data_IF_395360677935
#
_entry.id   IF_395360677935
#
_cell.length_a   1.000
_cell.length_b   1.000
_cell.length_c   1.000
_cell.angle_alpha   90.00
_cell.angle_beta   90.00
_cell.angle_gamma   90.00
#
_symmetry.space_group_name_H-M   'P 1'
#
loop_
_entity.id
_entity.type
_entity.pdbx_description
1 polymer ?
#
# COMPACT_ATOMS: atom_id res chain seq x y z
N UNK A 1 15.47 47.53 -4.35
CA UNK A 1 15.21 46.16 -5.34
C UNK A 1 14.16 45.89 -5.30
N UNK A 2 12.96 46.21 -4.59
CA UNK A 2 12.01 45.29 -3.62
C UNK A 2 11.26 45.17 -4.86
N UNK A 3 10.69 46.39 -5.39
CA UNK A 3 10.43 46.65 -6.68
C UNK A 3 10.40 45.97 -8.03
N UNK A 4 11.46 45.49 -8.62
CA UNK A 4 11.99 44.90 -9.61
C UNK A 4 11.53 43.27 -8.89
N UNK A 5 11.59 42.62 -8.27
CA UNK A 5 11.54 41.53 -7.70
C UNK A 5 9.89 40.96 -7.88
N UNK A 6 9.42 42.23 -6.77
CA UNK A 6 7.94 41.85 -7.43
C UNK A 6 7.71 41.75 -8.82
N UNK A 7 7.94 42.43 -9.79
CA UNK A 7 7.76 42.36 -10.96
C UNK A 7 8.17 40.97 -11.67
N UNK A 8 9.71 40.91 -11.48
CA UNK A 8 9.86 39.35 -12.12
C UNK A 8 8.90 38.31 -11.51
N UNK A 9 8.53 38.49 -10.12
CA UNK A 9 7.67 37.38 -9.89
C UNK A 9 6.53 37.73 -10.34
N UNK A 10 5.95 38.45 -10.33
CA UNK A 10 4.34 38.08 -11.14
C UNK A 10 4.65 37.80 -12.13
N UNK A 11 5.62 37.78 -13.15
CA UNK A 11 5.52 36.78 -14.23
C UNK A 11 6.36 35.78 -14.11
N UNK A 12 7.05 35.23 -13.22
CA UNK A 12 7.27 33.90 -13.39
C UNK A 12 6.84 33.13 -12.09
N UNK A 13 5.81 33.53 -10.87
CA UNK A 13 5.01 32.83 -9.99
C UNK A 13 4.69 31.57 -10.39
N UNK A 14 4.41 31.23 -11.43
CA UNK A 14 3.52 29.48 -11.69
C UNK A 14 4.34 29.00 -12.18
N UNK A 15 5.55 29.04 -12.48
CA UNK A 15 6.98 28.40 -12.40
C UNK A 15 7.81 28.18 -11.22
N UNK A 16 7.19 28.80 -10.28
CA UNK A 16 8.36 28.73 -9.03
C UNK A 16 7.30 28.05 -7.70
N UNK A 17 7.72 26.73 -7.24
CA UNK A 17 7.23 26.29 -5.93
C UNK A 17 6.54 27.22 -5.16
N UNK A 18 5.49 26.74 -4.33
CA UNK A 18 4.73 27.52 -3.75
C UNK A 18 5.01 28.24 -2.29
N UNK A 19 6.47 28.06 -2.21
CA UNK A 19 7.18 28.76 -0.84
C UNK A 19 7.96 29.63 -1.14
N UNK A 20 8.18 29.80 -2.89
CA UNK A 20 9.08 30.94 -2.85
C UNK A 20 8.24 32.17 -2.74
N UNK A 21 9.12 33.22 -1.96
CA UNK A 21 8.38 34.62 -2.17
C UNK A 21 9.43 35.76 -2.92
N UNK A 22 8.97 36.84 -3.52
CA UNK A 22 9.66 37.56 -4.25
C UNK A 22 10.79 37.98 -3.54
N UNK A 23 11.06 38.26 -2.12
CA UNK A 23 11.43 38.84 -0.97
C UNK A 23 12.94 37.17 -1.66
N UNK A 24 12.92 36.33 -2.15
CA UNK A 24 13.72 34.97 -2.02
C UNK A 24 14.63 35.53 -3.23
N UNK A 25 14.12 36.09 -4.06
CA UNK A 25 14.85 36.24 -5.54
C UNK A 25 16.30 36.95 -5.22
N UNK A 26 17.12 36.57 -5.55
CA UNK A 26 18.68 37.44 -5.55
C UNK A 26 18.65 38.11 -6.88
N UNK A 27 19.16 39.49 -6.81
CA UNK A 27 19.70 39.96 -8.42
C UNK A 27 21.02 40.31 -8.52
N UNK A 28 21.60 40.06 -9.66
CA UNK A 28 22.73 40.20 -10.01
C UNK A 28 23.15 41.09 -10.95
N UNK A 29 24.00 41.81 -11.00
CA UNK A 29 23.96 43.10 -11.96
C UNK A 29 24.58 42.53 -13.63
N UNK A 30 24.92 41.53 -13.81
CA UNK A 30 25.38 41.03 -14.78
C UNK A 30 26.04 39.82 -15.01
N UNK A 31 26.18 38.57 -15.96
CA UNK A 31 26.50 37.43 -16.07
C UNK A 31 28.03 37.28 -15.28
N UNK A 32 28.36 38.44 -15.39
CA UNK A 32 30.28 38.53 -14.03
C UNK A 32 29.90 38.43 -12.84
N UNK A 33 28.96 38.97 -12.59
CA UNK A 33 28.78 39.24 -10.90
C UNK A 33 27.96 37.86 -10.61
N UNK A 34 27.25 37.46 -10.94
CA UNK A 34 26.25 36.02 -10.81
C UNK A 34 27.21 34.82 -11.15
N UNK A 35 28.54 34.68 -11.92
CA UNK A 35 29.55 33.84 -11.67
C UNK A 35 30.70 34.06 -10.15
N UNK A 36 30.45 35.33 -10.23
CA UNK A 36 31.27 35.82 -8.74
C UNK A 36 30.50 35.71 -7.84
N UNK A 37 29.22 35.60 -7.67
CA UNK A 37 28.30 35.31 -6.82
C UNK A 37 28.24 36.42 -6.12
N UNK A 38 28.44 37.73 -6.52
CA UNK A 38 28.32 39.45 -5.89
C UNK A 38 26.78 39.73 -5.80
N UNK A 39 25.97 39.44 -5.59
CA UNK A 39 24.46 39.84 -5.40
C UNK A 39 24.84 41.76 -5.50
N UNK A 40 23.74 42.59 -6.13
CA UNK A 40 23.23 43.58 -5.94
C UNK A 40 23.05 44.27 -4.66
N UNK A 41 23.24 45.10 -3.59
CA UNK A 41 22.69 45.44 -2.83
C UNK A 41 21.01 46.59 -2.82
N UNK A 42 20.94 46.07 -1.83
CA UNK A 42 18.72 46.47 -2.01
C UNK A 42 19.00 47.97 -2.80
N UNK A 43 19.81 48.96 -1.81
CA UNK A 43 19.67 50.56 -2.18
C UNK A 43 20.78 50.41 -4.00
N UNK A 44 20.85 49.54 -3.99
CA UNK A 44 21.86 49.78 -6.04
C UNK A 44 20.96 50.36 -6.74
N UNK A 45 21.61 51.89 -7.15
CA UNK A 45 21.11 52.46 -8.70
C UNK A 45 21.06 51.06 -9.45
N UNK A 46 19.69 50.88 -10.15
CA UNK A 46 19.16 49.67 -11.31
C UNK A 46 19.55 50.56 -12.95
N UNK A 47 19.07 51.74 -12.68
CA UNK A 47 19.11 52.31 -13.84
C UNK A 47 20.13 52.53 -15.05
N UNK A 48 21.51 52.35 -14.66
CA UNK A 48 22.61 51.73 -15.96
C UNK A 48 22.91 50.33 -15.88
N UNK A 49 21.57 49.50 -15.61
CA UNK A 49 21.91 47.96 -15.83
C UNK A 49 20.94 47.62 -16.35
N UNK A 50 20.98 46.30 -17.42
CA UNK A 50 20.21 45.66 -18.50
C UNK A 50 19.71 46.45 -19.80
N UNK A 51 20.47 47.41 -20.39
CA UNK A 51 20.71 48.15 -21.40
C UNK A 51 21.12 47.53 -22.65
N UNK A 52 21.42 45.88 -22.58
CA UNK A 52 22.23 44.83 -23.47
C UNK A 52 22.08 44.09 -23.03
N UNK A 53 22.31 42.81 -23.81
CA UNK A 53 22.66 41.40 -23.80
C UNK A 53 23.74 40.95 -22.78
N UNK A 54 24.77 41.43 -22.35
CA UNK A 54 26.20 41.55 -21.76
C UNK A 54 25.73 42.16 -20.44
N UNK A 55 24.95 42.55 -20.38
CA UNK A 55 24.85 44.02 -18.93
C UNK A 55 23.18 43.39 -18.52
N UNK A 56 22.41 42.58 -19.34
CA UNK A 56 21.35 41.86 -18.30
C UNK A 56 21.51 41.67 -17.20
N UNK A 57 20.71 42.00 -16.36
CA UNK A 57 20.15 41.64 -15.17
C UNK A 57 19.93 40.14 -14.77
N UNK A 58 20.51 39.51 -14.11
CA UNK A 58 20.07 38.33 -13.76
C UNK A 58 19.68 37.82 -12.55
N UNK A 59 18.64 37.53 -12.57
CA UNK A 59 17.71 37.30 -11.18
C UNK A 59 17.48 35.68 -11.04
N UNK A 60 18.31 35.21 -9.58
CA UNK A 60 18.62 33.79 -9.17
C UNK A 60 17.27 33.75 -8.83
N UNK A 61 16.41 32.09 -8.93
CA UNK A 61 15.59 31.43 -8.01
C UNK A 61 16.21 31.00 -6.66
N UNK A 62 15.70 31.22 -5.90
CA UNK A 62 16.35 29.91 -4.82
C UNK A 62 16.06 28.49 -5.13
N UNK A 63 17.01 27.88 -5.13
CA UNK A 63 16.93 26.51 -5.29
C UNK A 63 16.63 26.15 -3.59
N UNK A 64 15.92 25.38 -3.77
CA UNK A 64 14.89 25.49 -2.61
C UNK A 64 15.84 23.62 -2.05
N UNK A 65 16.66 23.64 -3.22
CA UNK A 65 17.69 22.36 -3.00
C UNK A 65 19.31 22.87 -2.08
N UNK A 66 19.45 23.87 -2.48
CA UNK A 66 20.44 24.77 -1.37
C UNK A 66 20.30 25.49 -0.34
N UNK A 67 20.75 24.83 0.78
CA UNK A 67 20.91 24.79 2.23
C UNK A 67 21.83 26.20 2.35
N UNK A 68 20.57 27.01 3.08
CA UNK A 68 21.31 28.38 3.36
C UNK A 68 22.71 28.56 3.93
N UNK A 69 23.45 29.18 3.06
CA UNK A 69 25.11 28.97 3.73
C UNK A 69 25.62 29.77 4.73
N UNK A 70 24.22 29.73 5.68
CA UNK A 70 25.26 30.01 7.35
C UNK A 70 24.79 28.61 7.62
N UNK A 71 24.44 27.55 7.53
CA UNK A 71 24.64 26.62 8.27
C UNK A 71 26.25 25.96 7.66
N UNK A 72 26.85 26.02 6.80
CA UNK A 72 28.65 25.99 6.65
C UNK A 72 29.43 25.18 8.15
N UNK A 73 29.21 25.74 9.43
CA UNK A 73 29.53 25.54 10.46
C UNK A 73 28.78 23.88 11.28
N UNK A 74 28.33 23.04 10.80
CA UNK A 74 28.24 21.62 11.30
C UNK A 74 28.90 20.59 10.28
N UNK A 75 30.03 20.66 10.66
CA UNK A 75 30.41 19.29 10.57
C UNK A 75 29.63 18.37 10.18
N UNK A 76 29.73 18.21 8.77
CA UNK A 76 28.55 17.16 8.25
C UNK A 76 28.90 15.24 8.89
N UNK A 77 28.19 14.84 10.15
CA UNK A 77 28.29 13.61 11.04
C UNK A 77 28.40 12.56 9.64
N UNK A 78 29.80 11.98 9.39
CA UNK A 78 29.70 11.09 8.54
C UNK A 78 28.75 9.59 8.56
N UNK A 79 28.54 9.63 7.44
CA UNK A 79 27.04 7.97 7.15
C UNK A 79 27.47 7.23 8.27
N UNK A 80 28.29 6.67 8.61
CA UNK A 80 28.65 5.34 9.37
C UNK A 80 28.16 6.26 10.95
N UNK A 81 28.04 7.79 11.42
CA UNK A 81 27.69 7.86 12.72
C UNK A 81 26.46 8.12 12.40
N UNK A 82 25.73 8.78 11.47
CA UNK A 82 24.85 8.44 11.09
C UNK A 82 23.90 7.40 11.30
N UNK A 83 24.38 6.22 10.58
CA UNK A 83 24.19 4.91 10.87
C UNK A 83 23.44 4.22 12.03
N UNK A 84 24.29 4.57 12.87
CA UNK A 84 24.88 3.96 14.33
C UNK A 84 23.68 4.65 15.41
N UNK A 85 23.57 6.35 14.67
CA UNK A 85 22.50 7.06 15.46
C UNK A 85 21.20 6.48 14.90
N UNK A 86 21.22 5.92 14.27
CA UNK A 86 19.91 5.35 13.38
C UNK A 86 19.48 4.38 13.45
N UNK A 87 20.55 3.04 13.83
CA UNK A 87 20.25 1.69 14.59
C UNK A 87 20.03 2.01 16.14
N UNK A 88 20.56 3.06 16.76
CA UNK A 88 19.95 3.30 18.39
C UNK A 88 18.37 3.55 18.35
N UNK A 89 17.78 4.25 17.08
CA UNK A 89 16.21 4.50 16.98
C UNK A 89 14.96 3.20 17.17
N UNK A 90 15.97 2.34 16.35
CA UNK A 90 15.62 0.82 15.91
C UNK A 90 15.36 -0.31 16.98
N UNK A 91 14.43 -1.04 16.75
CA UNK A 91 14.75 -2.29 17.59
C UNK A 91 13.70 -3.14 16.63
N UNK A 92 14.31 -4.17 16.49
CA UNK A 92 13.03 -5.70 15.73
C UNK A 92 12.27 -5.94 16.55
N UNK A 93 10.92 -5.92 15.87
CA UNK A 93 9.94 -5.87 16.22
C UNK A 93 8.64 -6.47 14.90
N UNK A 94 7.83 -7.83 16.01
CA UNK A 94 7.04 -8.49 14.87
C UNK A 94 6.13 -7.80 14.09
N UNK A 95 5.43 -7.50 13.20
CA UNK A 95 4.98 -6.49 12.18
C UNK A 95 3.33 -6.68 13.35
N UNK A 96 3.17 -5.18 13.04
CA UNK A 96 1.71 -5.03 13.24
C UNK A 96 0.80 -5.71 12.01
N UNK A 97 -0.34 -6.27 12.63
CA UNK A 97 -1.17 -6.76 11.99
C UNK A 97 -2.33 -5.65 10.61
N UNK A 98 -2.05 -5.87 9.58
CA UNK A 98 -3.16 -4.89 8.16
C UNK A 98 -4.18 -4.84 8.78
N UNK A 99 -4.74 -6.19 8.83
CA UNK A 99 -6.61 -6.24 9.14
C UNK A 99 -6.49 -5.99 10.42
N UNK A 100 -7.28 -4.87 10.74
CA UNK A 100 -7.57 -4.30 11.83
C UNK A 100 -9.09 -4.23 12.59
N UNK A 101 -9.92 -5.10 11.40
CA UNK A 101 -11.23 -4.77 11.56
C UNK A 101 -11.86 -6.16 12.78
N UNK A 102 -12.90 -5.89 13.07
CA UNK A 102 -13.73 -7.13 13.89
C UNK A 102 -13.12 -8.45 13.61
N UNK A 103 -13.07 -8.75 12.19
CA UNK A 103 -12.71 -9.93 11.37
C UNK A 103 -11.20 -10.29 11.83
N UNK A 104 -10.64 -9.70 11.91
CA UNK A 104 -8.93 -9.70 12.34
C UNK A 104 -8.71 -11.18 13.26
N UNK A 105 -9.46 -11.36 14.06
CA UNK A 105 -9.81 -12.34 14.97
C UNK A 105 -10.33 -13.88 14.30
N UNK A 106 -10.69 -14.04 13.65
CA UNK A 106 -11.34 -15.19 12.59
C UNK A 106 -10.65 -15.93 12.55
N UNK A 107 -10.78 -17.19 12.74
CA UNK A 107 -10.16 -18.45 12.37
C UNK A 107 -10.02 -18.23 10.84
N UNK A 108 -8.81 -18.22 10.27
CA UNK A 108 -7.82 -18.17 8.65
C UNK A 108 -8.17 -19.68 7.78
N UNK A 109 -8.98 -19.28 6.64
CA UNK A 109 -9.66 -20.49 6.03
C UNK A 109 -8.97 -21.43 4.73
N UNK A 110 -8.51 -21.82 4.16
CA UNK A 110 -8.03 -21.88 2.73
C UNK A 110 -6.51 -22.01 2.62
N UNK A 111 -6.35 -22.65 4.22
CA UNK A 111 -4.82 -22.30 3.95
C UNK A 111 -3.48 -23.31 3.07
N UNK A 112 -4.73 -24.64 3.23
CA UNK A 112 -3.99 -25.87 2.67
C UNK A 112 -4.50 -25.74 0.95
N UNK A 113 -5.31 -25.49 0.53
CA UNK A 113 -5.16 -24.99 -0.84
C UNK A 113 -4.23 -24.13 -1.15
N UNK A 114 -4.38 -23.06 -0.61
CA UNK A 114 -2.83 -21.89 -1.04
C UNK A 114 -1.93 -22.44 -0.70
N UNK A 115 -1.76 -22.97 0.05
CA UNK A 115 -0.08 -23.94 0.61
C UNK A 115 0.19 -24.72 -0.89
N UNK A 116 -0.42 -25.60 -1.70
CA UNK A 116 -0.45 -26.23 -2.90
C UNK A 116 -0.33 -25.09 -3.85
N UNK A 117 -1.10 -24.05 -3.92
CA UNK A 117 -0.63 -23.05 -5.02
C UNK A 117 0.91 -21.88 -5.06
N UNK A 118 1.42 -22.05 -3.33
CA UNK A 118 2.17 -21.65 -3.19
C UNK A 118 3.53 -22.06 -3.47
N UNK A 119 3.10 -23.76 -3.21
CA UNK A 119 4.66 -24.72 -3.31
C UNK A 119 5.70 -24.76 -4.41
N UNK A 120 5.43 -25.23 -5.64
CA UNK A 120 6.10 -25.16 -6.58
C UNK A 120 6.97 -23.95 -6.89
N UNK A 121 6.30 -22.45 -7.24
CA UNK A 121 6.86 -21.43 -7.30
C UNK A 121 7.74 -20.58 -6.62
N UNK A 122 7.58 -21.62 -5.01
CA UNK A 122 8.23 -21.26 -3.78
C UNK A 122 9.87 -21.93 -3.95
N UNK A 123 9.34 -23.11 -3.77
CA UNK A 123 10.60 -24.04 -4.00
C UNK A 123 11.53 -23.46 -5.51
N UNK A 124 11.05 -23.14 -6.59
CA UNK A 124 11.79 -23.22 -7.76
C UNK A 124 12.51 -21.63 -7.49
N UNK A 125 11.72 -20.65 -6.71
CA UNK A 125 12.22 -19.85 -6.12
C UNK A 125 13.54 -19.39 -5.27
N UNK A 126 13.26 -20.30 -4.27
CA UNK A 126 14.31 -20.87 -3.28
C UNK A 126 15.39 -21.44 -4.22
N UNK A 127 15.66 -22.59 -4.55
CA UNK A 127 16.74 -23.00 -5.55
C UNK A 127 16.92 -22.10 -6.59
N UNK A 128 16.42 -21.00 -6.69
CA UNK A 128 17.20 -20.19 -8.24
C UNK A 128 18.12 -19.37 -7.19
N UNK A 129 17.61 -18.97 -5.84
CA UNK A 129 18.67 -17.80 -5.20
C UNK A 129 19.76 -18.85 -4.49
N UNK A 130 19.57 -19.89 -4.11
CA UNK A 130 20.85 -20.89 -3.84
C UNK A 130 22.03 -21.02 -4.81
N UNK A 131 21.38 -21.20 -6.20
CA UNK A 131 22.51 -21.07 -7.00
C UNK A 131 23.06 -19.73 -7.75
N UNK A 132 22.48 -18.91 -6.76
CA UNK A 132 23.11 -17.38 -7.59
C UNK A 132 21.92 -16.96 -9.07
N UNK A 133 21.06 -17.56 -9.47
CA UNK A 133 20.44 -17.37 -10.47
C UNK A 133 19.45 -15.60 -9.99
N UNK A 134 19.48 -15.06 -10.92
CA UNK A 134 18.62 -13.85 -11.18
C UNK A 134 17.81 -13.29 -12.25
N UNK A 135 17.57 -14.31 -12.73
CA UNK A 135 16.40 -14.52 -13.79
C UNK A 135 15.15 -14.47 -13.08
N UNK A 136 14.51 -12.90 -13.30
CA UNK A 136 13.12 -12.96 -13.05
C UNK A 136 11.76 -13.65 -13.58
N UNK A 137 12.49 -14.98 -14.59
CA UNK A 137 11.32 -15.67 -14.65
C UNK A 137 11.31 -16.79 -13.38
N UNK A 138 12.37 -17.09 -12.59
CA UNK A 138 12.42 -17.80 -11.52
C UNK A 138 12.26 -17.40 -9.96
N UNK A 139 12.48 -16.17 -9.95
CA UNK A 139 11.99 -15.45 -8.38
C UNK A 139 10.35 -15.03 -8.85
N UNK A 140 9.59 -15.70 -7.92
CA UNK A 140 8.08 -15.48 -8.50
C UNK A 140 7.67 -14.28 -7.09
N UNK A 141 7.20 -13.30 -8.16
CA UNK A 141 5.95 -12.28 -7.13
C UNK A 141 4.86 -12.86 -7.00
N UNK A 142 4.54 -12.50 -6.06
CA UNK A 142 2.83 -12.90 -5.53
C UNK A 142 2.09 -11.96 -5.28
N UNK A 143 0.86 -11.62 -5.85
CA UNK A 143 0.39 -11.06 -5.97
C UNK A 143 -1.41 -11.44 -5.03
N UNK A 144 -1.69 -10.78 -4.51
CA UNK A 144 -2.74 -11.14 -3.84
C UNK A 144 -4.06 -9.83 -4.45
N UNK A 145 -4.49 -10.35 -5.35
CA UNK A 145 -5.33 -8.90 -5.81
C UNK A 145 -6.84 -9.91 -5.69
N UNK A 146 -7.73 -8.90 -5.33
CA UNK A 146 -9.12 -8.87 -5.28
C UNK A 146 -9.85 -8.12 -4.57
N UNK A 147 -11.16 -7.81 -4.59
CA UNK A 147 -11.73 -6.33 -4.26
C UNK A 147 -12.02 -6.21 -2.91
N UNK A 148 -12.32 -4.81 -2.34
CA UNK A 148 -12.42 -4.65 -0.85
C UNK A 148 -13.02 -5.66 -0.62
N UNK A 149 -12.67 -5.97 0.75
CA UNK A 149 -13.19 -6.39 2.03
C UNK A 149 -13.30 -8.40 2.03
N UNK A 150 -13.02 -8.65 0.57
CA UNK A 150 -12.22 -10.19 0.64
C UNK A 150 -11.20 -10.82 1.47
N UNK A 151 -10.27 -10.10 1.88
CA UNK A 151 -9.33 -10.32 3.02
C UNK A 151 -7.79 -10.46 2.37
N UNK A 152 -7.78 -9.20 1.84
CA UNK A 152 -6.52 -9.06 0.90
C UNK A 152 -5.14 -8.80 2.13
N UNK A 153 -5.08 -7.97 2.55
CA UNK A 153 -4.82 -7.64 3.99
C UNK A 153 -4.57 -8.54 4.86
N UNK A 154 -5.98 -9.22 5.34
CA UNK A 154 -5.78 -10.62 5.88
C UNK A 154 -4.90 -11.72 5.46
N UNK A 155 -4.99 -12.00 4.27
CA UNK A 155 -4.00 -12.67 3.78
C UNK A 155 -2.49 -12.49 4.04
N UNK A 156 -2.27 -10.95 3.77
CA UNK A 156 -1.18 -10.77 3.81
C UNK A 156 -0.67 -10.79 5.69
N UNK A 157 -1.34 -11.23 6.61
CA UNK A 157 -1.23 -10.81 7.87
C UNK A 157 -0.36 -12.57 7.92
N UNK A 158 -1.42 -13.22 7.18
CA UNK A 158 -0.97 -15.15 7.13
C UNK A 158 -0.12 -15.83 6.53
N UNK A 159 0.70 -14.63 5.85
CA UNK A 159 1.84 -15.04 4.62
C UNK A 159 2.99 -15.88 5.13
N UNK A 160 3.26 -15.40 6.27
CA UNK A 160 4.52 -16.34 6.87
C UNK A 160 4.05 -17.79 7.09
N UNK A 161 2.91 -17.90 7.59
CA UNK A 161 2.33 -19.15 8.09
C UNK A 161 1.40 -20.11 6.59
N UNK A 162 1.75 -19.57 5.47
CA UNK A 162 1.13 -20.14 4.16
C UNK A 162 2.20 -20.83 3.41
N UNK A 163 3.65 -19.68 3.79
CA UNK A 163 4.77 -19.57 2.70
C UNK A 163 5.34 -20.87 3.82
N UNK A 164 5.00 -21.01 5.32
CA UNK A 164 5.37 -22.41 5.93
C UNK A 164 5.01 -24.08 5.39
N UNK A 165 3.42 -23.63 5.31
CA UNK A 165 2.88 -24.47 5.09
C UNK A 165 3.11 -25.20 3.35
N UNK A 166 3.37 -24.29 2.87
CA UNK A 166 3.92 -24.59 1.62
C UNK A 166 5.01 -25.22 0.91
N UNK A 167 5.91 -25.02 1.96
CA UNK A 167 7.65 -25.43 2.37
C UNK A 167 7.43 -26.72 3.10
N UNK A 168 6.62 -26.88 3.89
CA UNK A 168 5.49 -28.36 4.55
C UNK A 168 5.43 -28.99 3.57
N UNK A 169 4.72 -28.83 2.76
CA UNK A 169 4.12 -29.57 1.61
C UNK A 169 5.27 -30.28 0.94
N UNK A 170 5.88 -29.05 0.35
CA UNK A 170 7.00 -29.86 -0.62
C UNK A 170 8.09 -30.39 -0.34
N UNK A 171 8.42 -30.64 1.03
CA UNK A 171 9.35 -31.65 1.79
C UNK A 171 11.00 -30.89 2.10
N UNK A 172 11.11 -29.46 1.63
CA UNK A 172 12.08 -28.73 1.29
C UNK A 172 12.54 -28.76 2.75
N UNK A 173 13.35 -29.13 3.89
CA UNK A 173 13.41 -28.61 5.20
C UNK A 173 14.64 -27.65 5.16
N UNK A 174 15.48 -27.08 4.18
CA UNK A 174 16.58 -26.12 4.69
C UNK A 174 15.47 -24.96 4.30
N UNK A 175 14.14 -24.92 3.77
CA UNK A 175 13.22 -24.09 3.03
C UNK A 175 12.50 -23.79 4.34
N UNK A 176 12.08 -24.66 5.02
CA UNK A 176 11.20 -24.78 6.11
C UNK A 176 11.49 -24.12 7.26
N UNK A 177 13.17 -24.63 7.46
CA UNK A 177 13.87 -24.13 8.35
C UNK A 177 14.02 -22.09 8.10
N UNK A 178 14.69 -22.09 7.00
CA UNK A 178 14.67 -20.51 6.73
C UNK A 178 13.44 -19.75 6.59
N UNK A 179 11.91 -20.23 6.58
CA UNK A 179 11.30 -19.61 6.59
C UNK A 179 10.76 -19.30 8.13
N UNK A 180 10.66 -20.43 9.03
CA UNK A 180 10.16 -20.55 10.13
C UNK A 180 11.15 -19.14 11.14
N UNK A 181 12.02 -18.89 10.72
CA UNK A 181 13.12 -17.70 11.50
C UNK A 181 13.17 -16.53 10.82
N UNK A 182 11.95 -16.01 9.33
CA UNK A 182 11.82 -15.31 8.48
C UNK A 182 11.61 -14.36 8.92
N UNK A 183 12.39 -12.99 8.89
CA UNK A 183 12.48 -11.49 9.16
C UNK A 183 10.78 -11.06 8.39
N UNK A 184 9.60 -11.13 8.94
CA UNK A 184 8.67 -10.10 8.11
C UNK A 184 7.88 -8.90 8.45
N UNK A 185 8.12 -8.40 7.40
CA UNK A 185 7.62 -6.81 7.42
C UNK A 185 6.35 -6.60 6.30
N UNK A 186 5.73 -5.70 7.44
CA UNK A 186 4.31 -5.40 6.57
C UNK A 186 4.07 -4.22 6.48
N UNK A 187 4.25 -3.65 5.54
CA UNK A 187 4.09 -1.98 4.85
C UNK A 187 2.71 -1.54 4.09
N UNK A 188 2.29 -1.15 4.55
CA UNK A 188 0.64 -0.59 3.94
C UNK A 188 0.86 0.95 3.28
N UNK A 189 0.41 1.04 2.24
CA UNK A 189 0.42 2.61 1.92
C UNK A 189 -1.33 2.56 2.04
N UNK A 190 -1.94 2.10 3.08
CA UNK A 190 -3.38 2.77 3.93
C UNK A 190 -3.40 3.17 5.15
N UNK A 191 -4.62 2.64 5.64
CA UNK A 191 -4.08 3.57 7.21
C UNK A 191 -2.77 3.65 8.31
N UNK A 192 -2.82 4.52 8.64
CA UNK A 192 -2.14 5.28 9.25
C UNK A 192 -0.35 5.55 8.60
N UNK A 193 -0.39 5.19 7.42
CA UNK A 193 1.13 5.32 6.63
C UNK A 193 0.32 5.46 5.23
N UNK A 194 -0.99 6.33 4.74
CA UNK A 194 -1.43 6.67 3.66
C UNK A 194 -0.51 7.40 2.59
N UNK A 195 -0.45 7.39 1.39
CA UNK A 195 0.60 8.17 0.52
C UNK A 195 -0.58 8.93 0.01
N UNK A 196 -0.69 10.36 0.76
CA UNK A 196 -1.24 11.37 0.54
C UNK A 196 -0.86 12.16 -0.72
N UNK A 197 -1.10 11.39 -2.28
CA UNK A 197 -0.17 12.37 -3.02
C UNK A 197 0.96 11.42 -3.67
N UNK A 198 2.13 11.82 -3.86
CA UNK A 198 3.06 11.60 -4.68
C UNK A 198 4.32 10.53 -3.80
N UNK A 199 4.91 9.74 -4.54
CA UNK A 199 6.19 9.42 -3.59
C UNK A 199 6.83 10.67 -2.30
N UNK A 200 7.82 10.27 -1.26
CA UNK A 200 8.31 10.79 -0.21
C UNK A 200 9.40 11.12 -0.96
N UNK A 201 9.71 10.89 -1.70
CA UNK A 201 11.04 11.07 -3.03
C UNK A 201 10.63 10.96 -4.59
N UNK A 202 10.50 11.89 -5.31
CA UNK A 202 10.18 11.37 -6.55
C UNK A 202 11.23 11.20 -7.39
N UNK A 203 12.59 11.34 -6.96
CA UNK A 203 13.58 10.63 -7.22
C UNK A 203 14.06 9.21 -6.77
N UNK A 204 13.94 8.66 -5.63
CA UNK A 204 13.85 7.40 -5.08
C UNK A 204 12.45 6.83 -4.83
N UNK A 205 11.90 6.04 -5.54
CA UNK A 205 10.87 5.31 -5.63
C UNK A 205 10.84 3.96 -4.58
N UNK A 206 11.98 3.81 -3.95
CA UNK A 206 12.08 2.55 -2.99
C UNK A 206 12.02 3.24 -1.84
N UNK A 207 12.36 4.54 -1.56
CA UNK A 207 12.03 5.45 -0.27
C UNK A 207 11.07 4.81 0.54
N UNK A 208 9.39 5.17 0.18
CA UNK A 208 8.33 4.95 0.43
C UNK A 208 8.10 3.57 1.76
N UNK A 209 8.92 2.34 0.61
CA UNK A 209 8.47 0.79 0.93
C UNK A 209 9.93 1.65 2.03
N UNK A 210 10.84 1.63 1.86
CA UNK A 210 11.87 1.61 2.86
C UNK A 210 11.91 1.77 4.43
N UNK A 211 11.47 3.45 4.31
CA UNK A 211 10.59 4.23 5.38
C UNK A 211 9.38 3.39 6.04
N UNK A 212 8.56 3.03 5.31
CA UNK A 212 7.39 2.06 6.23
C UNK A 212 8.51 0.88 6.83
N UNK A 213 9.55 0.15 6.36
CA UNK A 213 10.14 -1.27 7.05
C UNK A 213 10.67 -0.47 8.55
N UNK A 214 10.93 1.11 8.21
CA UNK A 214 12.22 1.38 9.35
C UNK A 214 11.27 1.76 10.14
N UNK A 215 9.68 1.88 10.00
CA UNK A 215 8.88 2.30 11.00
C UNK A 215 8.39 1.64 11.40
N UNK A 216 8.60 0.13 11.19
CA UNK A 216 7.43 -1.12 11.83
C UNK A 216 9.10 -0.94 12.95
N UNK A 217 9.97 -0.61 12.93
CA UNK A 217 11.30 -1.25 13.32
C UNK A 217 11.83 -0.15 14.20
N UNK A 218 10.64 0.86 14.55
CA UNK A 218 11.23 2.10 15.36
C UNK A 218 10.48 1.98 16.98
N UNK A 219 11.55 2.08 17.63
CA UNK A 219 11.52 1.99 18.89
C UNK A 219 10.02 2.98 19.62
N UNK A 220 9.90 4.27 19.03
CA UNK A 220 9.41 5.59 19.62
C UNK A 220 8.44 5.50 18.53
N UNK A 221 6.77 5.21 18.24
CA UNK A 221 5.72 5.21 17.67
C UNK A 221 4.93 6.96 17.70
N UNK A 222 6.11 7.55 16.44
CA UNK A 222 5.58 9.10 16.09
C UNK A 222 4.85 8.79 14.88
N UNK A 223 3.83 9.72 14.81
CA UNK A 223 3.14 10.14 14.12
C UNK A 223 3.60 9.91 12.71
N UNK A 224 3.52 9.20 11.60
CA UNK A 224 3.81 8.62 10.08
C UNK A 224 4.89 10.08 9.32
N UNK A 225 3.82 11.37 9.10
CA UNK A 225 4.87 12.36 8.69
C UNK A 225 6.21 13.00 9.40
N UNK A 226 5.75 12.64 10.86
CA UNK A 226 6.95 13.17 12.01
C UNK A 226 8.21 12.08 11.86
N UNK A 227 8.00 11.15 11.51
CA UNK A 227 9.26 10.08 11.55
C UNK A 227 9.70 10.31 10.10
N UNK A 228 9.09 10.60 9.13
CA UNK A 228 9.34 10.73 7.38
C UNK A 228 10.27 12.09 7.99
N UNK A 229 10.14 13.20 8.68
CA UNK A 229 10.90 14.52 8.71
C UNK A 229 12.40 14.07 9.29
N UNK A 230 11.84 13.18 10.05
CA UNK A 230 12.92 13.05 11.25
C UNK A 230 14.14 12.20 10.26
N UNK A 231 13.45 11.41 9.94
CA UNK A 231 14.77 10.24 8.82
C UNK A 231 15.11 11.34 7.95
N UNK A 232 14.06 12.36 6.73
CA UNK A 232 14.87 13.08 6.03
C UNK A 232 15.95 14.10 6.52
N UNK A 233 15.66 15.01 7.52
CA UNK A 233 15.98 15.61 7.99
C UNK A 233 17.60 15.19 8.54
N UNK A 234 17.36 14.49 9.89
CA UNK A 234 18.52 13.60 10.64
C UNK A 234 19.48 12.46 9.90
N UNK A 235 19.38 12.21 8.85
CA UNK A 235 20.36 10.83 8.10
C UNK A 235 20.25 11.48 6.69
N UNK A 236 20.60 12.62 5.83
CA UNK A 236 20.53 12.91 4.75
C UNK A 236 21.82 11.82 3.67
N UNK A 237 22.47 12.07 4.43
CA UNK A 237 23.81 10.81 4.03
C UNK A 237 23.14 9.46 3.75
N UNK A 238 22.81 8.75 4.08
CA UNK A 238 22.00 7.35 4.25
C UNK A 238 21.25 7.38 3.02
N UNK A 239 21.46 6.64 2.16
CA UNK A 239 20.84 6.12 0.98
C UNK A 239 19.79 5.05 1.22
N UNK A 240 18.99 5.15 2.22
CA UNK A 240 17.85 3.86 2.36
C UNK A 240 17.24 3.52 1.51
N UNK A 241 17.78 2.79 0.76
CA UNK A 241 17.03 1.78 -0.34
C UNK A 241 16.81 0.46 0.70
N UNK A 242 15.63 -0.49 -0.39
CA UNK A 242 15.53 -1.65 0.45
C UNK A 242 16.07 -2.39 1.36
N UNK A 243 17.44 -2.60 0.07
CA UNK A 243 18.41 -3.32 0.30
C UNK A 243 19.65 -2.75 1.59
N UNK A 244 19.43 -1.68 1.93
CA UNK A 244 20.53 -0.99 2.40
C UNK A 244 19.62 -1.34 3.98
N UNK A 245 18.58 -0.92 4.10
CA UNK A 245 17.61 -1.11 5.02
C UNK A 245 17.43 -2.36 5.57
N UNK A 246 17.81 -3.75 4.76
CA UNK A 246 17.68 -4.79 5.25
C UNK A 246 19.22 -5.23 5.76
N UNK A 247 20.42 -4.37 5.51
CA UNK A 247 21.98 -4.41 5.66
C UNK A 247 21.56 -4.02 7.40
N UNK A 248 20.76 -2.78 7.58
CA UNK A 248 20.17 -2.43 8.94
C UNK A 248 19.89 -3.15 10.07
N UNK A 249 19.08 -4.30 9.75
CA UNK A 249 18.30 -4.80 9.79
C UNK A 249 19.44 -6.25 10.60
N UNK A 250 20.31 -6.73 9.33
CA UNK A 250 21.30 -7.85 9.58
C UNK A 250 22.05 -6.75 10.48
N UNK A 251 22.64 -5.69 11.20
CA UNK A 251 23.72 -5.19 11.61
C UNK A 251 22.78 -4.98 13.19
N UNK A 252 21.65 -4.70 13.14
CA UNK A 252 20.64 -5.01 14.52
C UNK A 252 20.44 -5.99 14.88
N UNK A 253 20.08 -7.01 14.44
CA UNK A 253 20.25 -8.47 15.06
C UNK A 253 21.49 -9.14 14.93
N UNK A 254 22.38 -8.94 14.47
CA UNK A 254 23.60 -9.41 14.70
C UNK A 254 23.77 -10.41 14.11
N UNK A 255 23.16 -10.64 12.76
CA UNK A 255 23.22 -12.01 11.74
C UNK A 255 24.89 -11.78 10.89
N UNK A 256 25.51 -12.54 10.70
CA UNK A 256 26.71 -12.96 10.14
C UNK A 256 26.96 -11.87 8.56
N UNK A 257 25.97 -13.01 7.95
CA UNK A 257 25.96 -12.76 6.33
C UNK A 257 24.18 -12.19 6.37
N UNK A 258 24.14 -11.07 5.89
CA UNK A 258 23.07 -10.77 4.89
C UNK A 258 22.18 -12.19 4.00
N UNK A 259 22.83 -13.25 3.38
CA UNK A 259 22.60 -14.45 3.18
C UNK A 259 21.98 -15.72 3.96
N UNK A 260 22.26 -15.56 5.17
CA UNK A 260 21.58 -16.10 6.45
C UNK A 260 20.12 -15.92 6.55
N UNK A 261 20.53 -13.99 6.61
CA UNK A 261 19.11 -13.63 6.23
C UNK A 261 17.62 -14.46 5.48
N UNK A 262 16.52 -14.46 6.16
CA UNK A 262 14.96 -14.70 4.86
C UNK A 262 14.30 -13.68 5.27
N UNK A 263 13.75 -13.04 4.14
CA UNK A 263 13.05 -11.98 3.94
C UNK A 263 11.76 -11.85 3.89
N UNK A 264 10.69 -11.92 4.35
CA UNK A 264 9.16 -12.03 3.48
C UNK A 264 8.68 -10.40 3.67
N UNK A 265 8.19 -9.85 2.81
CA UNK A 265 8.07 -8.22 2.59
C UNK A 265 6.80 -8.50 1.72
N UNK A 266 5.94 -8.38 3.07
CA UNK A 266 4.27 -7.75 2.36
C UNK A 266 3.89 -6.34 2.30
N UNK A 267 3.49 -5.82 0.60
CA UNK A 267 3.18 -4.46 0.90
C UNK A 267 1.52 -4.51 0.47
N UNK A 268 1.06 -3.58 1.32
CA UNK A 268 -0.83 -3.82 0.91
C UNK A 268 -0.63 -2.19 0.43
N UNK A 269 -1.91 -2.37 -0.02
CA UNK A 269 -3.13 -1.29 -0.67
C UNK A 269 -1.83 -0.31 -1.59
N UNK A 270 -1.51 -1.05 -2.96
CA UNK A 270 -1.16 -0.51 -4.13
C UNK A 270 -1.70 0.66 -4.79
N UNK A 271 -2.92 0.08 -4.30
CA UNK A 271 -3.87 0.75 -5.09
C UNK A 271 -3.75 2.36 -4.87
N UNK A 272 -3.01 2.47 -3.65
CA UNK A 272 -3.66 4.14 -3.39
C UNK A 272 -2.15 4.91 -3.69
N UNK A 273 -1.43 4.08 -4.16
CA UNK A 273 -0.16 4.92 -4.87
C UNK A 273 -1.05 5.79 -6.45
N UNK A 274 -0.42 6.47 -6.47
CA UNK A 274 -0.89 7.43 -8.10
C UNK A 274 -0.50 6.68 -8.81
N UNK A 275 -1.77 6.39 -10.10
CA UNK A 275 -1.22 5.43 -11.19
C UNK A 275 -2.38 6.26 -12.27
N UNK A 276 -0.97 7.18 -13.42
CA UNK A 276 -1.52 8.05 -14.35
C UNK A 276 -1.74 7.32 -15.59
N UNK A 277 -1.64 6.06 -15.79
CA UNK A 277 -1.66 4.65 -16.49
C UNK A 277 -0.20 5.19 -17.63
N UNK A 278 0.74 5.72 -16.89
CA UNK A 278 1.98 5.74 -17.56
C UNK A 278 3.22 5.08 -16.87
N UNK A 279 4.38 4.61 -17.61
CA UNK A 279 5.14 3.80 -17.01
C UNK A 279 6.11 4.31 -15.75
N UNK A 280 6.00 5.81 -15.59
CA UNK A 280 6.77 6.68 -14.77
C UNK A 280 6.39 6.99 -13.60
N UNK A 281 4.58 6.35 -13.94
CA UNK A 281 4.06 6.72 -12.12
C UNK A 281 4.36 6.42 -11.07
N UNK A 282 4.41 6.51 -10.40
CA UNK A 282 4.93 6.12 -8.65
C UNK A 282 4.34 4.87 -8.20
N UNK A 283 3.12 4.19 -8.61
CA UNK A 283 2.63 2.95 -8.81
C UNK A 283 3.43 2.40 -9.57
N UNK A 284 3.90 2.24 -10.66
CA UNK A 284 5.15 1.56 -11.82
C UNK A 284 6.58 1.51 -11.02
N UNK A 285 6.86 3.14 -10.37
CA UNK A 285 8.16 2.96 -10.35
C UNK A 285 8.58 1.89 -8.20
N UNK A 286 7.27 2.12 -7.63
CA UNK A 286 7.50 1.27 -6.29
C UNK A 286 7.19 0.17 -6.95
N UNK A 287 6.58 -0.40 -8.17
CA UNK A 287 6.36 -2.28 -8.21
C UNK A 287 7.82 -2.53 -8.65
N UNK A 288 8.19 -1.31 -9.81
CA UNK A 288 9.67 -1.88 -9.82
C UNK A 288 10.88 -1.55 -9.06
N UNK A 289 10.42 -1.30 -8.24
CA UNK A 289 11.77 -1.25 -7.19
C UNK A 289 11.82 -2.75 -6.38
N UNK A 290 10.26 -3.12 -5.99
CA UNK A 290 10.20 -4.12 -5.16
C UNK A 290 10.76 -5.37 -5.77
N UNK A 291 10.31 -5.36 -7.40
CA UNK A 291 11.23 -6.82 -8.71
C UNK A 291 12.45 -6.33 -8.50
N UNK A 292 12.71 -5.33 -8.49
CA UNK A 292 14.83 -5.14 -8.35
C UNK A 292 15.42 -5.92 -7.38
N UNK A 293 14.31 -5.24 -6.15
CA UNK A 293 14.84 -5.80 -4.67
C UNK A 293 14.46 -7.38 -4.88
N UNK A 294 13.64 -7.68 -5.38
CA UNK A 294 13.24 -9.40 -5.40
C UNK A 294 14.49 -10.29 -6.13
N UNK A 295 14.77 -9.67 -7.00
CA UNK A 295 15.49 -10.57 -8.19
C UNK A 295 16.88 -10.17 -7.81
N UNK A 296 17.16 -9.32 -6.99
CA UNK A 296 18.85 -8.86 -6.65
C UNK A 296 19.43 -8.71 -5.44
N UNK A 297 18.21 -8.99 -4.21
CA UNK A 297 18.66 -9.36 -2.90
C UNK A 297 19.23 -11.08 -2.72
N UNK A 298 20.40 -10.28 -1.84
CA UNK A 298 21.57 -11.42 -1.06
C UNK A 298 20.78 -12.38 -0.18
N UNK A 299 20.16 -11.92 0.41
CA UNK A 299 19.18 -12.47 1.18
C UNK A 299 17.59 -13.07 0.31
N UNK A 300 17.56 -14.29 1.17
CA UNK A 300 16.30 -15.09 0.53
C UNK A 300 15.29 -14.28 0.38
N UNK A 301 14.44 -13.89 -0.19
CA UNK A 301 13.71 -12.62 -0.48
C UNK A 301 12.14 -13.18 -0.71
N UNK A 302 11.07 -13.35 -0.39
CA UNK A 302 9.84 -13.05 -0.71
C UNK A 302 8.77 -11.94 -0.48
N UNK A 303 8.61 -11.36 -2.01
CA UNK A 303 7.95 -10.62 -1.74
C UNK A 303 6.52 -10.75 -2.30
N UNK A 304 5.55 -10.17 -1.20
CA UNK A 304 3.98 -10.18 -1.71
C UNK A 304 3.37 -9.07 -1.88
N UNK A 305 2.91 -8.75 -2.91
CA UNK A 305 1.85 -7.53 -2.92
C UNK A 305 0.32 -6.98 -3.27
N UNK A 306 -0.61 -6.72 -2.63
CA UNK A 306 -1.86 -6.60 -2.64
C UNK A 306 -2.40 -5.10 -3.31
N UNK A 307 -3.41 -5.27 -4.08
CA UNK A 307 -4.27 -4.13 -3.90
C UNK A 307 -5.52 -4.85 -4.42
N UNK A 308 -6.31 -3.83 -4.40
CA UNK A 308 -7.69 -3.76 -4.45
C UNK A 308 -8.43 -3.53 -5.72
N UNK A 309 -7.91 -2.90 -6.69
CA UNK A 309 -8.11 -3.24 -7.99
C UNK A 309 -6.71 -3.70 -8.92
N UNK A 310 -7.47 -4.33 -10.06
CA UNK A 310 -6.66 -5.52 -11.05
C UNK A 310 -5.54 -4.64 -11.92
N UNK A 311 -6.37 -3.67 -12.74
CA UNK A 311 -6.12 -3.59 -14.09
C UNK A 311 -4.54 -2.29 -13.67
N UNK A 312 -4.63 -1.75 -12.69
CA UNK A 312 -3.07 -0.62 -12.64
C UNK A 312 -2.06 -1.90 -12.71
N UNK A 313 -2.28 -3.11 -12.07
CA UNK A 313 -1.04 -4.25 -11.52
C UNK A 313 -0.88 -4.77 -12.89
N UNK A 314 -1.71 -5.06 -13.32
CA UNK A 314 -1.87 -5.83 -15.24
C UNK A 314 -1.09 -5.28 -15.93
N UNK A 315 -1.42 -4.05 -15.88
CA UNK A 315 -0.98 -3.09 -16.92
C UNK A 315 0.68 -2.71 -16.79
N UNK A 316 0.82 -2.36 -15.55
CA UNK A 316 2.31 -1.90 -14.93
C UNK A 316 3.19 -3.08 -14.84
N UNK A 317 2.63 -4.28 -15.16
CA UNK A 317 3.31 -5.18 -15.39
C UNK A 317 3.14 -6.22 -16.93
N UNK A 318 2.49 -5.60 -17.57
CA UNK A 318 2.30 -6.15 -18.82
C UNK A 318 3.66 -6.65 -19.71
N UNK A 319 4.20 -5.77 -19.85
CA UNK A 319 5.71 -5.83 -20.39
C UNK A 319 6.95 -6.12 -19.35
N UNK A 320 6.37 -7.00 -18.21
CA UNK A 320 7.38 -7.26 -17.68
C UNK A 320 7.49 -8.87 -17.30
N UNK A 321 8.67 -9.14 -17.67
CA UNK A 321 9.39 -10.53 -17.58
C UNK A 321 9.66 -11.45 -16.37
N UNK A 322 8.53 -10.97 -15.20
CA UNK A 322 8.79 -11.19 -13.57
C UNK A 322 8.01 -12.12 -13.75
N UNK A 323 8.32 -13.26 -13.13
CA UNK A 323 7.21 -14.53 -13.07
C UNK A 323 6.14 -13.76 -11.95
N UNK A 324 4.87 -14.46 -11.84
CA UNK A 324 3.73 -13.26 -11.05
C UNK A 324 2.93 -15.23 -11.05
N UNK A 325 2.94 -14.78 -9.88
CA UNK A 325 2.07 -15.68 -9.25
C UNK A 325 0.70 -15.08 -8.29
N UNK A 326 -0.29 -15.16 -8.91
CA UNK A 326 -1.62 -14.32 -8.45
C UNK A 326 -2.52 -15.33 -7.52
N UNK A 327 -2.35 -14.98 -6.62
CA UNK A 327 -3.45 -15.31 -4.99
C UNK A 327 -4.97 -14.76 -4.83
N UNK A 328 -5.87 -15.78 -4.23
CA UNK A 328 -7.26 -15.20 -4.35
C UNK A 328 -7.49 -15.69 -2.52
N UNK A 329 -7.82 -14.61 -2.03
CA UNK A 329 -8.56 -14.66 -0.64
C UNK A 329 -9.53 -15.69 -0.47
N UNK A 330 -8.83 -16.87 0.10
CA UNK A 330 -10.13 -17.81 0.55
C UNK A 330 -11.22 -17.02 0.93
N UNK A 331 -12.30 -18.31 0.67
CA UNK A 331 -13.73 -17.82 0.83
C UNK A 331 -14.36 -17.75 2.32
N UNK A 332 -14.57 -17.06 3.02
CA UNK A 332 -15.24 -17.09 4.35
C UNK A 332 -16.08 -18.07 4.60
N UNK A 333 -16.55 -19.53 5.43
CA UNK A 333 -17.16 -19.80 5.82
C UNK A 333 -18.09 -19.66 7.02
N UNK A 334 -18.73 -18.57 7.17
CA UNK A 334 -19.40 -17.74 8.26
C UNK A 334 -19.66 -18.60 9.67
N UNK A 335 -20.68 -19.37 9.00
CA UNK A 335 -20.96 -20.42 9.73
C UNK A 335 -20.10 -20.87 10.74
N UNK A 336 -18.93 -21.04 10.24
CA UNK A 336 -17.62 -21.40 11.42
C UNK A 336 -17.32 -20.80 12.62
N UNK A 337 -17.58 -19.76 12.37
CA UNK A 337 -17.08 -18.40 13.71
C UNK A 337 -18.42 -17.28 14.13
N UNK A 338 -19.23 -17.31 13.10
CA UNK A 338 -20.32 -16.63 13.91
C UNK A 338 -21.40 -17.50 14.07
N UNK A 339 -21.87 -17.78 15.50
CA UNK A 339 -22.85 -18.30 16.25
C UNK A 339 -24.66 -17.62 15.30
N UNK A 340 -24.93 -18.97 15.54
CA UNK A 340 -26.33 -18.11 14.73
C UNK A 340 -27.66 -18.70 15.57
N UNK A 341 -28.51 -18.07 16.07
CA UNK A 341 -29.54 -18.42 16.80
C UNK A 341 -30.94 -18.90 16.32
N UNK A 342 -31.27 -18.20 15.48
CA UNK A 342 -32.44 -18.38 13.93
C UNK A 342 -32.11 -19.01 12.89
N UNK A 343 -33.11 -19.27 12.24
CA UNK A 343 -32.88 -19.87 10.69
C UNK A 343 -32.82 -18.58 10.13
N UNK A 344 -33.31 -17.49 10.11
CA UNK A 344 -32.88 -16.02 9.38
C UNK A 344 -31.58 -15.93 9.50
N UNK A 345 -31.08 -15.72 11.11
CA UNK A 345 -29.58 -15.22 10.91
C UNK A 345 -28.69 -16.32 9.96
N UNK A 346 -28.93 -17.51 10.62
CA UNK A 346 -28.23 -18.67 9.67
C UNK A 346 -28.43 -18.49 7.69
N UNK A 347 -29.28 -18.66 7.70
CA UNK A 347 -29.58 -17.83 6.04
C UNK A 347 -28.43 -16.69 5.63
N UNK A 348 -28.80 -15.41 6.39
CA UNK A 348 -27.99 -14.44 6.39
C UNK A 348 -26.81 -14.86 6.04
N UNK A 349 -26.28 -15.51 7.13
CA UNK A 349 -25.02 -15.65 7.63
C UNK A 349 -24.29 -16.33 6.11
N UNK A 350 -24.95 -17.31 5.96
CA UNK A 350 -24.25 -18.31 4.32
C UNK A 350 -24.85 -17.38 3.41
N UNK A 351 -25.62 -16.50 3.16
CA UNK A 351 -25.46 -15.55 1.96
C UNK A 351 -24.57 -14.64 1.91
N UNK A 352 -24.61 -14.12 2.93
CA UNK A 352 -23.50 -13.30 3.15
C UNK A 352 -22.02 -13.56 3.05
N UNK A 353 -21.48 -14.71 3.37
CA UNK A 353 -20.53 -15.48 3.36
C UNK A 353 -19.95 -15.54 2.36
N UNK A 354 -18.14 -15.67 2.28
CA UNK A 354 -17.04 -15.48 1.43
C UNK A 354 -16.25 -14.52 1.54
N UNK A 355 -16.95 -12.70 2.16
CA UNK A 355 -16.16 -12.07 2.48
C UNK A 355 -15.90 -11.14 3.70
N UNK A 356 -14.97 -10.81 4.07
CA UNK A 356 -14.67 -10.68 5.57
C UNK A 356 -15.62 -9.24 5.95
N UNK A 357 -15.60 -7.65 5.38
CA UNK A 357 -16.13 -6.52 5.57
C UNK A 357 -17.58 -6.90 5.41
N UNK A 358 -18.27 -8.10 4.55
CA UNK A 358 -19.55 -8.27 4.57
C UNK A 358 -20.04 -8.47 5.39
N UNK A 359 -19.59 -9.84 5.99
CA UNK A 359 -20.19 -10.66 7.53
C UNK A 359 -19.48 -9.64 8.70
N UNK A 360 -18.82 -8.70 8.27
CA UNK A 360 -18.88 -8.08 9.66
C UNK A 360 -19.80 -6.93 9.96
N UNK A 361 -20.09 -6.55 8.70
CA UNK A 361 -21.24 -5.69 8.76
C UNK A 361 -22.47 -6.33 9.28
N UNK A 362 -22.95 -7.59 8.51
CA UNK A 362 -24.12 -8.07 9.18
C UNK A 362 -24.19 -8.38 10.43
N UNK A 363 -22.91 -9.08 11.09
CA UNK A 363 -22.47 -9.58 12.36
C UNK A 363 -22.66 -7.89 13.05
N UNK A 364 -22.58 -6.89 12.92
CA UNK A 364 -23.11 -5.32 13.72
C UNK A 364 -24.24 -5.27 13.75
N UNK A 365 -25.00 -5.52 12.57
CA UNK A 365 -26.62 -4.87 12.32
C UNK A 365 -27.35 -6.56 13.51
N UNK A 366 -27.24 -8.05 13.14
CA UNK A 366 -27.66 -9.03 13.96
C UNK A 366 -27.34 -8.91 15.85
N UNK A 367 -26.46 -8.26 15.83
CA UNK A 367 -25.77 -8.00 17.06
C UNK A 367 -27.30 -6.88 18.32
N UNK A 368 -27.90 -5.71 16.53
CA UNK A 368 -28.79 -5.12 17.63
C UNK A 368 -30.27 -5.84 17.64
N UNK A 369 -30.31 -6.70 17.11
CA UNK A 369 -31.76 -7.93 17.05
C UNK A 369 -31.54 -8.90 18.40
N UNK A 370 -32.34 -8.42 19.34
CA UNK A 370 -33.00 -9.49 20.39
C UNK A 370 -33.59 -10.61 19.64
N UNK A 371 -33.41 -12.04 20.13
CA UNK A 371 -33.86 -13.21 19.50
C UNK A 371 -35.36 -13.40 18.91
N UNK A 372 -36.31 -13.00 20.28
CA UNK A 372 -37.35 -12.73 20.07
C UNK A 372 -37.92 -12.04 18.80
N UNK A 373 -37.15 -10.74 18.51
CA UNK A 373 -37.52 -9.81 17.51
C UNK A 373 -37.53 -10.56 15.82
N UNK A 374 -36.08 -11.90 16.12
CA UNK A 374 -35.35 -12.00 14.85
C UNK A 374 -36.56 -13.37 14.86
N UNK A 375 -36.88 -14.09 15.82
CA UNK A 375 -37.96 -15.17 15.96
C UNK A 375 -39.23 -15.03 14.55
N UNK A 376 -39.44 -13.40 15.20
CA UNK A 376 -40.85 -13.20 14.74
C UNK A 376 -40.61 -12.83 12.96
N UNK A 377 -39.45 -12.29 12.74
CA UNK A 377 -39.11 -12.06 11.18
C UNK A 377 -39.39 -13.47 10.87
N UNK A 378 -38.70 -14.26 11.41
CA UNK A 378 -38.92 -15.94 11.01
C UNK A 378 -40.36 -16.64 10.63
N UNK A 379 -40.80 -16.10 11.66
CA UNK A 379 -42.89 -17.04 11.57
C UNK A 379 -43.52 -15.68 10.34
N UNK A 380 -42.95 -14.24 10.43
CA UNK A 380 -43.52 -13.35 9.21
C UNK A 380 -42.72 -14.02 7.99
N UNK A 381 -41.96 -14.33 8.16
CA UNK A 381 -41.14 -14.28 6.24
C UNK A 381 -40.89 -12.90 6.29
N UNK A 382 -40.93 -11.85 6.46
CA UNK A 382 -40.05 -10.49 5.52
C UNK A 382 -39.11 -10.24 6.68
N UNK A 383 -38.05 -10.37 6.22
CA UNK A 383 -36.26 -9.72 6.44
C UNK A 383 -36.54 -8.31 6.23
N UNK A 384 -37.46 -7.01 5.47
CA UNK A 384 -36.78 -6.33 4.73
C UNK A 384 -36.52 -5.20 6.08
N UNK A 385 -36.72 -5.02 7.00
CA UNK A 385 -35.99 -4.28 8.24
C UNK A 385 -34.71 -4.71 8.07
N UNK A 386 -34.44 -5.93 8.52
CA UNK A 386 -32.59 -6.45 8.64
C UNK A 386 -32.00 -6.25 7.47
N UNK A 387 -32.45 -6.23 6.05
CA UNK A 387 -31.72 -6.18 4.83
C UNK A 387 -31.24 -4.42 4.65
N UNK A 388 -32.37 -3.43 5.07
CA UNK A 388 -32.31 -2.07 5.21
C UNK A 388 -31.07 -1.52 6.02
N UNK A 389 -30.81 -2.52 7.64
CA UNK A 389 -30.01 -2.09 8.20
C UNK A 389 -28.74 -2.58 7.77
N UNK A 390 -28.86 -3.75 7.09
CA UNK A 390 -27.45 -4.07 6.61
C UNK A 390 -26.99 -3.65 5.42
N UNK A 391 -27.98 -3.05 4.38
CA UNK A 391 -27.36 -1.99 3.52
C UNK A 391 -27.06 -1.06 4.01
N UNK A 392 -27.77 -0.11 5.25
CA UNK A 392 -27.06 0.80 5.75
C UNK A 392 -25.70 0.82 6.56
N UNK A 393 -25.14 -0.08 6.88
CA UNK A 393 -23.98 -0.66 7.61
C UNK A 393 -22.47 -0.94 6.35
N UNK A 394 -22.73 -1.58 5.14
CA UNK A 394 -22.47 -1.77 4.02
C UNK A 394 -22.07 -0.21 3.48
N UNK A 395 -23.21 0.30 3.40
CA UNK A 395 -22.61 1.77 2.90
C UNK A 395 -21.63 2.20 3.28
N UNK A 396 -21.65 2.11 5.16
CA UNK A 396 -20.76 3.20 5.56
C UNK A 396 -19.43 2.00 6.23
N UNK A 397 -19.38 1.03 5.62
CA UNK A 397 -18.30 0.31 5.30
C UNK A 397 -17.28 0.23 4.02
N UNK A 398 -17.94 0.40 3.15
CA UNK A 398 -17.75 0.29 1.57
C UNK A 398 -17.90 1.80 0.98
N UNK A 399 -18.23 2.50 1.81
CA UNK A 399 -17.93 4.38 1.20
C UNK A 399 -17.82 4.93 -0.30
N UNK A 400 -15.94 4.34 -0.59
CA UNK A 400 -15.60 4.65 -1.75
C UNK A 400 -16.28 3.90 -2.77
N UNK A 401 -16.75 2.28 -2.63
CA UNK A 401 -17.62 1.50 -3.53
C UNK A 401 -18.67 1.81 -3.63
N UNK A 402 -19.95 2.48 -2.80
CA UNK A 402 -21.34 2.74 -2.86
C UNK A 402 -20.72 4.49 -3.77
N UNK A 403 -19.69 5.20 -3.18
CA UNK A 403 -20.04 6.68 -4.03
C UNK A 403 -19.21 6.06 -5.18
N UNK A 404 -19.36 5.15 -5.94
CA UNK A 404 -18.97 4.94 -7.77
C UNK A 404 -19.87 4.98 -8.52
N UNK A 405 -20.13 5.36 -9.33
CA UNK A 405 -20.52 5.28 -10.82
C UNK A 405 -21.99 4.42 -10.62
N UNK A 406 -21.50 2.60 -10.14
CA UNK A 406 -22.20 2.13 -10.36
C UNK A 406 -23.33 1.87 -8.86
N UNK A 407 -23.04 2.64 -8.24
CA UNK A 407 -24.55 2.98 -6.98
C UNK A 407 -24.58 4.46 -7.10
N UNK A 408 -24.70 4.87 -7.91
CA UNK A 408 -25.00 6.46 -8.45
C UNK A 408 -27.08 6.72 -8.13
N UNK A 409 -27.51 5.49 -8.13
CA UNK A 409 -29.06 4.87 -8.14
C UNK A 409 -28.71 4.10 -6.49
N UNK A 410 -29.23 4.84 -5.52
CA UNK A 410 -29.79 4.20 -4.23
C UNK A 410 -30.36 2.85 -4.70
N UNK A 411 -31.60 2.64 -5.55
CA UNK A 411 -31.94 1.87 -5.65
C UNK A 411 -31.60 0.26 -6.04
N UNK A 412 -30.14 0.52 -6.97
CA UNK A 412 -29.44 -0.39 -7.72
C UNK A 412 -29.28 -1.04 -6.44
N UNK A 413 -28.86 -0.35 -5.29
CA UNK A 413 -27.67 -1.47 -4.35
C UNK A 413 -29.23 -1.72 -3.37
N UNK A 414 -30.19 -1.62 -3.45
CA UNK A 414 -31.23 -2.30 -2.43
C UNK A 414 -31.60 -3.24 -3.15
N UNK A 415 -32.19 -3.27 -4.50
CA UNK A 415 -31.94 -4.37 -5.50
C UNK A 415 -31.67 -5.75 -5.60
N UNK A 416 -30.53 -5.23 -5.14
CA UNK A 416 -28.95 -6.28 -5.18
C UNK A 416 -28.85 -6.52 -3.67
N UNK A 417 -28.85 -6.12 -3.06
CA UNK A 417 -29.04 -7.14 -1.45
C UNK A 417 -29.83 -7.56 -1.41
N UNK A 418 -31.47 -7.11 -1.94
CA UNK A 418 -32.67 -8.01 -1.74
C UNK A 418 -32.82 -8.97 -2.34
N UNK A 419 -32.05 -9.01 -4.11
CA UNK A 419 -31.74 -10.53 -5.06
C UNK A 419 -31.06 -11.76 -4.12
N UNK A 420 -29.99 -10.99 -3.57
CA UNK A 420 -28.82 -12.05 -2.61
C UNK A 420 -29.58 -12.66 -1.25
N UNK A 421 -30.07 -11.61 -0.48
CA UNK A 421 -30.67 -11.92 1.21
C UNK A 421 -32.19 -13.12 0.28
N UNK A 422 -33.34 -12.43 -0.20
CA UNK A 422 -34.12 -13.30 -0.60
C UNK A 422 -34.14 -14.42 -1.42
N UNK A 423 -32.50 -14.40 -1.85
CA UNK A 423 -31.78 -16.27 -2.84
C UNK A 423 -32.70 -16.48 -3.96
N UNK A 424 -33.10 -15.04 -4.70
CA UNK A 424 -33.19 -15.13 -5.90
C UNK A 424 -31.80 -15.73 -6.32
N UNK A 425 -32.27 -16.36 -8.15
CA UNK A 425 -31.72 -17.33 -8.68
C UNK A 425 -31.59 -16.55 -10.13
N UNK A 426 -30.05 -16.26 -10.06
CA UNK A 426 -29.63 -15.19 -11.27
C UNK A 426 -28.72 -16.00 -11.76
N UNK A 427 -28.13 -15.79 -13.21
CA UNK A 427 -27.26 -16.57 -13.85
C UNK A 427 -26.40 -15.53 -13.92
N UNK A 428 -24.94 -15.76 -14.24
CA UNK A 428 -23.24 -15.28 -13.63
C UNK A 428 -23.45 -13.48 -14.79
N UNK A 429 -23.86 -13.96 -15.95
CA UNK A 429 -24.36 -13.06 -16.93
C UNK A 429 -25.33 -11.95 -16.74
N UNK A 430 -26.31 -12.71 -15.63
CA UNK A 430 -27.78 -12.13 -15.66
C UNK A 430 -27.74 -10.71 -14.69
N UNK A 431 -28.58 -9.85 -15.65
CA UNK A 431 -28.81 -8.41 -14.51
C UNK A 431 -29.52 -8.81 -13.84
N UNK A 432 -29.33 -8.06 -12.15
CA UNK A 432 -30.09 -7.70 -11.53
C UNK A 432 -31.09 -6.77 -11.27
N UNK A 433 -32.67 -7.19 -10.82
CA UNK A 433 -33.62 -6.18 -11.36
C UNK A 433 -33.45 -5.34 -12.28
N UNK A 434 -33.70 -3.76 -12.07
CA UNK A 434 -33.21 -2.71 -13.44
C UNK A 434 -31.89 -2.08 -13.64
N UNK A 435 -30.85 -2.69 -12.88
CA UNK A 435 -29.49 -2.01 -12.58
C UNK A 435 -28.93 -2.92 -13.97
N UNK A 436 -28.04 -2.00 -14.52
CA UNK A 436 -27.15 -2.18 -15.91
C UNK A 436 -26.18 -3.24 -15.89
N UNK A 437 -25.76 -4.02 -14.39
CA UNK A 437 -24.88 -4.54 -13.79
C UNK A 437 -25.28 -6.13 -14.01
N UNK A 438 -24.12 -6.78 -14.00
CA UNK A 438 -24.40 -8.49 -14.01
C UNK A 438 -23.77 -8.91 -12.96
N UNK A 439 -24.44 -10.32 -12.39
CA UNK A 439 -24.06 -10.83 -11.02
C UNK A 439 -22.45 -11.13 -10.86
N UNK A 440 -21.61 -11.39 -12.17
CA UNK A 440 -20.28 -11.71 -12.02
C UNK A 440 -19.56 -9.70 -11.44
N UNK A 441 -19.62 -8.80 -12.60
CA UNK A 441 -19.32 -7.65 -12.28
C UNK A 441 -19.66 -7.52 -10.18
N UNK A 442 -21.20 -7.43 -9.99
CA UNK A 442 -20.95 -7.81 -8.31
C UNK A 442 -20.12 -8.28 -7.90
N UNK A 443 -19.69 -9.77 -8.19
CA UNK A 443 -19.04 -10.41 -7.56
C UNK A 443 -17.85 -10.00 -6.78
N UNK A 444 -17.29 -8.98 -7.97
CA UNK A 444 -15.72 -8.39 -8.08
C UNK A 444 -15.68 -7.26 -6.85
N UNK A 445 -17.01 -7.22 -6.56
CA UNK A 445 -16.50 -6.17 -5.23
C UNK A 445 -16.53 -6.34 -4.06
N UNK A 446 -16.66 -7.52 -3.41
CA UNK A 446 -16.40 -8.53 -2.29
C UNK A 446 -17.78 -8.31 -1.80
N UNK A 447 -18.98 -8.12 -1.99
CA UNK A 447 -20.29 -8.06 -1.40
C UNK A 447 -21.01 -8.95 -0.99
N UNK A 448 -20.80 -9.80 -1.64
CA UNK A 448 -21.58 -11.62 -1.35
C UNK A 448 -20.92 -12.22 -2.42
N UNK A 449 -21.25 -13.52 -1.94
CA UNK A 449 -21.26 -14.80 -2.93
C UNK A 449 -22.70 -15.28 -3.28
N UNK A 450 -22.70 -15.27 -4.99
CA UNK A 450 -23.35 -16.38 -5.67
C UNK A 450 -22.51 -17.55 -5.54
N UNK A 451 -23.52 -18.21 -4.73
CA UNK A 451 -23.15 -20.19 -5.04
C UNK A 451 -23.43 -20.45 -6.40
N UNK A 452 -22.75 -20.84 -7.34
CA UNK A 452 -23.86 -21.56 -8.17
C UNK A 452 -23.77 -22.89 -7.42
N UNK A 453 -24.92 -23.67 -7.64
CA UNK A 453 -25.22 -24.67 -7.05
C UNK A 453 -25.12 -25.07 -5.62
N UNK A 454 -25.79 -26.17 -4.61
CA UNK A 454 -27.11 -27.00 -5.32
C UNK A 454 -28.12 -26.73 -4.45
N UNK A 455 -29.36 -27.29 -4.80
CA UNK A 455 -30.68 -27.39 -4.38
C UNK A 455 -31.35 -28.56 -5.37
#
# INVERSE_FOLDING_TARGET
MARLRKAVFAEVSRLLPEKVIAADLTVFANRAAYAAKEALEEDSPIGSLGGSKTDALIVQVPNVNEVPSWQSSVVGVSADVQQEKLLNLLEWKVPKRLCTSTGQDWPYQGAAELGTSLADPLVQHYNSWQHGIQDKQTHALFLVLSGPGTGNSRMLDEMKGLLCKAAEQSGEHELISSLKKAYEFRVTFENGTSALGSLLDEKNPELDVSFRILYQLAKERKPWMGFVDQLQGSYPSLRLRIEAVINIVVKLEKIEDVKDMTVILCVDGLQKIVNDGTKTCDFYRVLTAICSFLNSSRAFTVCVCSATVHEPVREALADSTQQRVFLLPPPLRGHKFLATRTRIEKQLVDDMGGHGRALEALQQVLHRYHKDSLDEVDEEGDPSTIVDDVYHALKRQYGDVFDSRLFDDPTNCQEVLAAVLSRRRYGVLQRIGRTSVTVDELRSFGLFRWTPEER
#
